data_IF_086612232480
#
_entry.id   IF_086612232480
#
_cell.length_a   1.000
_cell.length_b   1.000
_cell.length_c   1.000
_cell.angle_alpha   90.00
_cell.angle_beta   90.00
_cell.angle_gamma   90.00
#
_symmetry.space_group_name_H-M   'P 1'
#
loop_
_entity.id
_entity.type
_entity.pdbx_description
1 polymer ?
#
# COMPACT_ATOMS: atom_id res chain seq x y z
N UNK A 1 24.57 3.89 -8.64
CA UNK A 1 24.80 2.75 -7.82
C UNK A 1 24.48 3.17 -6.21
N UNK A 2 23.04 4.12 -6.26
CA UNK A 2 22.31 4.53 -5.00
C UNK A 2 21.13 4.26 -4.68
N UNK A 3 20.77 4.17 -5.88
CA UNK A 3 19.26 3.50 -6.24
C UNK A 3 19.08 2.16 -5.61
N UNK A 4 19.39 1.47 -6.45
CA UNK A 4 19.59 -0.17 -5.77
C UNK A 4 19.65 -0.82 -4.90
N UNK A 5 20.17 0.30 -3.71
CA UNK A 5 20.64 -0.25 -2.46
C UNK A 5 19.78 0.09 -1.61
N UNK A 6 18.70 1.24 -2.31
CA UNK A 6 17.04 1.29 -1.28
C UNK A 6 16.51 0.70 -1.59
N UNK A 7 16.70 0.41 -3.25
CA UNK A 7 15.31 -1.13 -3.66
C UNK A 7 15.64 -2.73 -2.54
N UNK A 8 16.66 -2.40 -2.32
CA UNK A 8 17.28 -3.93 -2.00
C UNK A 8 16.51 -4.03 -0.70
N UNK A 9 16.08 -2.82 -0.05
CA UNK A 9 15.45 -2.74 1.45
C UNK A 9 14.07 -3.20 2.07
N UNK A 10 13.43 -4.37 2.82
CA UNK A 10 12.37 -4.59 2.96
C UNK A 10 11.43 -3.30 3.63
N UNK A 11 12.53 -2.72 4.26
CA UNK A 11 12.15 -1.66 4.47
C UNK A 11 11.20 -0.34 3.93
N UNK A 12 12.07 -0.14 2.68
CA UNK A 12 11.82 0.71 1.59
C UNK A 12 9.99 0.02 1.18
N UNK A 13 9.88 -0.77 0.92
CA UNK A 13 8.86 -2.14 0.35
C UNK A 13 7.55 -1.58 1.53
N UNK A 14 8.17 -1.60 2.76
CA UNK A 14 6.78 -1.41 3.71
C UNK A 14 6.50 0.12 4.16
N UNK A 15 7.30 0.89 4.15
CA UNK A 15 7.22 2.17 4.04
C UNK A 15 6.58 2.82 3.30
N UNK A 16 6.74 2.77 1.91
CA UNK A 16 5.60 2.42 0.52
C UNK A 16 4.54 2.52 0.76
N UNK A 17 3.92 0.99 1.72
CA UNK A 17 2.96 0.17 1.41
C UNK A 17 2.20 1.45 2.40
N UNK A 18 2.73 1.71 3.90
CA UNK A 18 2.46 2.33 5.32
C UNK A 18 1.90 3.74 4.66
N UNK A 19 3.05 4.60 3.64
CA UNK A 19 3.04 5.91 3.30
C UNK A 19 1.74 5.71 1.86
N UNK A 20 1.45 5.12 1.20
CA UNK A 20 0.30 4.86 0.71
C UNK A 20 -1.24 4.48 1.05
N UNK A 21 -1.19 3.63 2.05
CA UNK A 21 -2.39 3.70 3.00
C UNK A 21 -2.83 4.92 3.74
N UNK A 22 -2.05 5.42 4.32
CA UNK A 22 -2.26 6.50 5.08
C UNK A 22 -2.62 7.88 4.67
N UNK A 23 -3.17 8.03 3.51
CA UNK A 23 -3.71 9.11 2.47
C UNK A 23 -5.24 9.10 2.61
N UNK A 24 -5.37 7.95 2.54
CA UNK A 24 -7.04 7.58 2.95
C UNK A 24 -7.46 8.15 4.37
N UNK A 25 -6.67 8.20 5.41
CA UNK A 25 -6.45 8.76 6.53
C UNK A 25 -6.74 10.09 6.56
N UNK A 26 -5.55 10.92 5.85
CA UNK A 26 -5.70 12.52 5.48
C UNK A 26 -7.20 12.94 5.19
N UNK A 27 -7.49 12.33 3.71
CA UNK A 27 -8.69 12.74 3.30
C UNK A 27 -9.73 12.28 4.05
N UNK A 28 -9.97 11.40 4.76
CA UNK A 28 -11.24 11.52 5.67
C UNK A 28 -11.31 12.58 6.97
N UNK A 29 -10.27 13.05 7.64
CA UNK A 29 -9.76 13.96 8.20
C UNK A 29 -10.56 15.56 7.77
N UNK A 30 -10.33 15.36 6.56
CA UNK A 30 -10.55 16.33 5.60
C UNK A 30 -12.06 16.55 5.35
N UNK A 31 -12.71 15.31 5.17
CA UNK A 31 -13.79 15.69 4.89
C UNK A 31 -15.11 15.50 6.81
N UNK A 32 -14.10 15.43 7.31
CA UNK A 32 -14.94 15.76 8.73
C UNK A 32 -15.77 14.54 8.86
N UNK A 33 -16.20 13.91 8.60
CA UNK A 33 -16.35 12.81 8.98
C UNK A 33 -15.77 11.45 10.03
N UNK A 34 -16.76 11.44 11.55
CA UNK A 34 -15.77 10.65 12.02
C UNK A 34 -16.05 9.12 11.53
N UNK A 35 -16.97 8.80 11.12
CA UNK A 35 -17.26 7.65 10.65
C UNK A 35 -16.31 6.86 9.14
N UNK A 36 -15.92 8.19 8.43
CA UNK A 36 -14.83 7.62 7.34
C UNK A 36 -13.45 7.45 8.09
N UNK A 37 -13.22 8.22 9.06
CA UNK A 37 -11.87 8.58 9.83
C UNK A 37 -11.67 6.82 10.37
N UNK A 38 -12.65 6.75 11.23
CA UNK A 38 -12.32 5.49 12.17
C UNK A 38 -12.44 3.91 10.90
N UNK A 39 -13.12 4.15 10.02
CA UNK A 39 -12.96 2.99 9.01
C UNK A 39 -11.63 2.81 7.80
N UNK A 40 -11.22 4.39 7.95
CA UNK A 40 -10.27 4.38 6.85
C UNK A 40 -8.62 3.91 7.66
N UNK A 41 -8.55 4.32 8.77
CA UNK A 41 -7.58 4.22 10.12
C UNK A 41 -7.86 2.92 10.26
N UNK A 42 -8.40 2.16 10.39
CA UNK A 42 -8.92 0.57 10.33
C UNK A 42 -7.71 -0.40 9.17
N UNK A 43 -8.32 0.44 7.87
CA UNK A 43 -8.11 -0.08 6.78
C UNK A 43 -6.56 0.29 6.64
N UNK A 44 -6.05 1.51 7.00
CA UNK A 44 -4.77 1.88 7.13
C UNK A 44 -4.00 1.29 7.93
N UNK A 45 -4.74 0.68 9.23
CA UNK A 45 -3.90 0.17 10.33
C UNK A 45 -3.77 -1.66 9.30
N UNK A 46 -5.07 -2.72 9.16
CA UNK A 46 -4.94 -3.46 7.74
C UNK A 46 -3.59 -3.90 7.21
N UNK A 47 -2.89 -2.68 6.23
CA UNK A 47 -2.28 -2.93 5.72
C UNK A 47 -0.40 -2.51 6.31
N UNK A 48 -0.47 -1.65 6.67
CA UNK A 48 0.35 -1.22 8.06
C UNK A 48 0.61 -2.55 8.55
N UNK A 49 -0.53 -3.64 9.28
CA UNK A 49 0.01 -4.95 9.51
C UNK A 49 0.33 -5.66 8.70
N UNK A 50 -0.21 -5.96 7.60
CA UNK A 50 0.56 -6.53 6.49
C UNK A 50 2.25 -6.40 5.81
N UNK A 51 2.03 -4.95 5.85
CA UNK A 51 3.45 -4.27 5.28
C UNK A 51 4.54 -4.68 6.86
N UNK A 52 4.35 -4.86 8.00
CA UNK A 52 5.21 -5.29 9.07
C UNK A 52 5.21 -6.90 8.90
N UNK A 53 4.14 -7.63 8.82
CA UNK A 53 4.28 -8.98 8.49
C UNK A 53 5.42 -9.36 7.45
N UNK A 54 5.03 -8.70 6.13
CA UNK A 54 5.63 -8.57 5.14
C UNK A 54 7.19 -8.60 4.84
N UNK A 55 7.02 -7.54 5.46
CA UNK A 55 8.77 -7.36 6.27
C UNK A 55 10.08 -8.20 6.75
N UNK A 56 8.84 -8.95 7.87
CA UNK A 56 9.83 -9.86 9.21
C UNK A 56 9.61 -11.16 8.49
N UNK A 57 8.05 -11.49 7.52
CA UNK A 57 8.45 -12.85 7.18
C UNK A 57 8.52 -13.12 5.75
N UNK A 58 7.85 -12.39 5.14
CA UNK A 58 8.06 -12.89 3.19
C UNK A 58 7.40 -11.75 2.87
N UNK A 59 8.74 -11.04 2.10
CA UNK A 59 8.60 -10.27 0.98
C UNK A 59 7.12 -10.13 -0.34
N UNK A 60 6.90 -11.48 -0.41
CA UNK A 60 5.63 -11.75 -1.15
C UNK A 60 4.84 -11.21 -0.14
N UNK A 61 4.57 -11.49 0.69
CA UNK A 61 3.29 -10.62 1.43
C UNK A 61 3.40 -8.83 1.48
N UNK A 62 4.56 -8.84 1.01
CA UNK A 62 4.25 -7.18 0.69
C UNK A 62 4.34 -6.77 -0.65
N UNK A 63 4.20 -7.65 -1.81
CA UNK A 63 3.71 -7.71 -3.03
C UNK A 63 2.29 -8.31 -3.00
N UNK A 64 2.07 -8.99 -2.20
CA UNK A 64 0.59 -9.20 -2.24
C UNK A 64 -0.23 -7.97 -1.79
N UNK A 65 0.29 -7.26 -0.42
CA UNK A 65 -0.56 -6.21 0.00
C UNK A 65 -0.04 -5.06 -0.65
N UNK A 66 0.65 -4.77 -1.64
CA UNK A 66 0.56 -3.55 -2.71
C UNK A 66 -0.42 -3.72 -3.86
N UNK A 67 -0.31 -4.52 -4.54
CA UNK A 67 -1.82 -5.33 -5.41
C UNK A 67 -2.88 -5.46 -4.51
N UNK A 68 -3.48 -5.57 -3.37
CA UNK A 68 -4.22 -6.14 -2.21
C UNK A 68 -4.63 -4.67 -2.28
N UNK A 69 -3.85 -3.78 -2.24
CA UNK A 69 -4.46 -2.28 -1.90
C UNK A 69 -4.57 -1.92 -3.16
N UNK A 70 -4.21 -2.13 -4.68
CA UNK A 70 -4.52 -1.23 -5.73
C UNK A 70 -6.14 -1.79 -5.94
N UNK A 71 -5.88 -3.35 -5.53
CA UNK A 71 -7.25 -3.43 -5.89
C UNK A 71 -8.40 -3.12 -4.69
N UNK A 72 -8.42 -3.06 -3.91
CA UNK A 72 -8.95 -2.12 -2.87
C UNK A 72 -9.32 -0.80 -3.13
N UNK A 73 -8.74 -0.29 -3.75
CA UNK A 73 -8.75 1.10 -4.32
C UNK A 73 -9.74 1.07 -5.35
N UNK A 74 -9.99 0.21 -6.50
CA UNK A 74 -10.98 0.39 -7.27
C UNK A 74 -12.39 0.11 -6.65
N UNK A 75 -12.53 -1.17 -5.55
CA UNK A 75 -13.79 -1.75 -5.68
C UNK A 75 -14.36 -0.76 -4.16
N UNK A 76 -13.62 -0.19 -3.13
CA UNK A 76 -13.88 0.04 -1.93
C UNK A 76 -14.45 1.22 -2.17
N UNK A 77 -14.43 2.22 -3.09
CA UNK A 77 -15.50 3.62 -3.34
C UNK A 77 -16.74 3.09 -3.78
N UNK A 78 -17.18 1.61 -4.00
CA UNK A 78 -18.64 1.17 -4.56
C UNK A 78 -19.14 0.81 -3.33
N UNK A 79 -18.84 0.36 -2.40
CA UNK A 79 -18.75 -0.22 -1.16
C UNK A 79 -18.75 1.01 0.00
N UNK A 80 -18.17 1.81 0.40
CA UNK A 80 -17.68 2.80 1.29
C UNK A 80 -17.33 4.10 0.86
N UNK A 81 -17.63 4.83 1.78
CA UNK A 81 -17.77 6.58 0.89
C UNK A 81 -16.20 6.48 1.25
N UNK A 82 -15.80 7.04 -0.17
CA UNK A 82 -14.61 7.81 -0.84
C UNK A 82 -14.39 9.09 -0.42
N UNK A 83 -13.21 9.40 0.70
CA UNK A 83 -12.80 10.71 1.11
C UNK A 83 -11.70 11.22 0.01
N UNK A 84 -11.02 10.00 -0.80
CA UNK A 84 -10.14 10.72 -1.63
C UNK A 84 -10.94 11.50 -2.91
N UNK A 85 -9.82 12.35 -3.81
CA UNK A 85 -10.68 12.61 -5.34
C UNK A 85 -10.69 11.67 -5.94
N UNK A 86 -11.51 11.90 -7.00
CA UNK A 86 -11.93 10.67 -8.01
C UNK A 86 -11.05 10.21 -8.80
N UNK A 87 -9.44 11.00 -8.81
CA UNK A 87 -8.24 10.80 -9.73
C UNK A 87 -7.42 9.55 -8.62
N UNK A 88 -8.09 9.63 -7.34
CA UNK A 88 -6.52 9.03 -6.55
C UNK A 88 -6.57 7.39 -6.48
N UNK A 89 -7.84 6.73 -6.50
CA UNK A 89 -8.06 5.67 -6.68
C UNK A 89 -7.14 4.75 -7.78
N UNK A 90 -7.55 5.46 -9.20
CA UNK A 90 -6.58 5.04 -9.97
C UNK A 90 -5.54 5.32 -10.48
N UNK A 91 -4.73 6.37 -9.83
CA UNK A 91 -3.74 6.45 -9.23
C UNK A 91 -2.53 5.69 -8.66
N UNK A 92 -3.41 5.48 -7.26
CA UNK A 92 -2.67 4.18 -6.24
C UNK A 92 -3.06 2.76 -7.00
N UNK A 93 -3.78 2.61 -7.74
CA UNK A 93 -3.91 1.10 -8.18
C UNK A 93 -2.91 1.30 -9.26
N UNK A 94 -2.07 2.15 -10.02
CA UNK A 94 -1.03 2.16 -11.20
C UNK A 94 0.33 1.83 -10.37
N UNK A 95 0.33 2.88 -9.28
CA UNK A 95 1.55 3.02 -8.72
C UNK A 95 1.50 1.31 -7.89
N UNK A 96 0.61 1.28 -7.40
CA UNK A 96 0.48 -0.36 -6.29
C UNK A 96 1.05 -1.63 -7.56
N UNK A 97 0.33 -1.48 -8.67
CA UNK A 97 0.49 -3.02 -9.33
C UNK A 97 2.07 -2.51 -9.76
N UNK A 98 2.31 -1.51 -10.44
CA UNK A 98 3.92 -1.57 -10.67
C UNK A 98 4.86 -2.23 -9.81
N UNK A 99 4.26 -1.30 -8.76
CA UNK A 99 5.71 -2.00 -7.35
C UNK A 99 5.53 -2.81 -6.96
N UNK A 100 4.33 -3.68 -6.98
CA UNK A 100 3.87 -5.52 -6.70
C UNK A 100 4.70 -5.77 -7.85
N UNK A 101 4.79 -5.19 -9.21
CA UNK A 101 5.31 -6.50 -9.95
C UNK A 101 6.75 -6.04 -10.16
N UNK A 102 7.43 -5.02 -9.67
CA UNK A 102 8.46 -5.24 -9.74
C UNK A 102 9.29 -5.68 -9.00
N UNK A 103 8.70 -5.40 -7.23
CA UNK A 103 9.01 -6.41 -6.67
C UNK A 103 8.80 -7.97 -5.91
N UNK A 104 8.11 -8.42 -6.91
CA UNK A 104 7.65 -10.18 -7.18
C UNK A 104 8.68 -9.98 -8.19
N UNK A 105 8.95 -9.43 -9.18
CA UNK A 105 9.97 -9.80 -10.11
C UNK A 105 11.19 -9.81 -9.80
N UNK A 106 11.73 -9.05 -8.52
CA UNK A 106 12.84 -9.15 -7.56
C UNK A 106 12.86 -10.35 -7.32
N UNK A 107 12.05 -10.74 -6.34
CA UNK A 107 12.26 -12.04 -5.68
C UNK A 107 11.97 -13.31 -6.46
N UNK A 108 11.08 -13.13 -7.61
CA UNK A 108 11.31 -14.45 -8.81
C UNK A 108 12.82 -14.22 -9.31
N UNK A 109 13.30 -13.20 -9.15
CA UNK A 109 15.14 -13.73 -9.68
C UNK A 109 15.76 -13.60 -8.36
N UNK A 110 15.10 -14.45 -7.86
CA UNK A 110 15.82 -14.70 -6.21
C UNK A 110 16.75 -13.98 -5.52
N UNK A 111 16.42 -12.22 -5.34
CA UNK A 111 16.87 -11.62 -4.74
C UNK A 111 16.71 -11.65 -3.77
N UNK A 112 17.65 -11.59 -2.92
CA UNK A 112 17.19 -11.66 -1.62
C UNK A 112 17.61 -9.69 -1.12
N UNK A 113 16.36 -9.21 -0.47
CA UNK A 113 16.37 -8.34 0.05
C UNK A 113 16.46 -8.21 2.28
N UNK A 114 17.02 -7.08 2.28
CA UNK A 114 17.65 -7.16 3.34
C UNK A 114 16.51 -6.17 4.33
#
# INVERSE_FOLDING_TARGET
MAIGDVTNQRGTWATTMVAIASFYVVFAIQSGDTLEIVVHTGLATGFAALAIVGARISSWILAAALLGHGVFDVFAGQVIANPAPGWWGPFCLGIDVVLAAALAAMLWRGQVLD
#
